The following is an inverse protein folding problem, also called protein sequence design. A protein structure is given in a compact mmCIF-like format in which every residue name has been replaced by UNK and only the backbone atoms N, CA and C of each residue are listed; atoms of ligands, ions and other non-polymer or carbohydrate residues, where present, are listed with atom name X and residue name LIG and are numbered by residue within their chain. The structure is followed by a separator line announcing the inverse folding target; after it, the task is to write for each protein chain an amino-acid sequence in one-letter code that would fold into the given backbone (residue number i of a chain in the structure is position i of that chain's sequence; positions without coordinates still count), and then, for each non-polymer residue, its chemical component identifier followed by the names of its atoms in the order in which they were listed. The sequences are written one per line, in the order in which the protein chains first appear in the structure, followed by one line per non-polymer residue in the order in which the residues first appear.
data_IF_694192502082
#
_entry.id   IF_694192502082
#
_cell.length_a   1.000
_cell.length_b   1.000
_cell.length_c   1.000
_cell.angle_alpha   90.00
_cell.angle_beta   90.00
_cell.angle_gamma   90.00
#
_symmetry.space_group_name_H-M   'P 1'
#
loop_
_entity.id
_entity.type
_entity.pdbx_description
1 polymer ?
#
# COMPACT_ATOMS: atom_id res chain seq x y z
N UNK A 1 -18.85 -43.91 59.34
CA UNK A 1 -19.46 -45.51 59.00
C UNK A 1 -17.99 -45.38 57.93
N UNK A 2 -17.54 -46.83 57.83
CA UNK A 2 -16.42 -47.41 57.46
C UNK A 2 -16.84 -47.68 56.05
N UNK A 3 -16.21 -47.52 54.81
CA UNK A 3 -16.35 -47.93 53.51
C UNK A 3 -17.38 -49.33 53.57
N UNK A 4 -16.44 -50.27 53.90
CA UNK A 4 -17.33 -51.52 53.86
C UNK A 4 -18.35 -51.66 54.63
N UNK A 5 -18.66 -50.91 55.39
CA UNK A 5 -20.40 -51.21 56.71
C UNK A 5 -20.37 -50.21 55.67
N UNK A 6 -20.80 -49.27 54.34
CA UNK A 6 -21.46 -48.87 53.62
C UNK A 6 -21.75 -49.44 52.65
N UNK A 7 -20.93 -50.67 51.66
CA UNK A 7 -21.50 -51.47 51.01
C UNK A 7 -22.42 -52.56 51.58
N UNK A 8 -22.15 -53.09 52.80
CA UNK A 8 -22.85 -53.85 53.08
C UNK A 8 -24.03 -53.36 53.31
N UNK A 9 -23.90 -52.41 53.69
CA UNK A 9 -25.84 -51.80 54.14
C UNK A 9 -25.96 -51.52 52.60
N UNK A 10 -25.67 -51.00 51.75
CA UNK A 10 -25.90 -50.68 50.20
C UNK A 10 -26.68 -52.28 49.63
N UNK A 11 -25.75 -53.09 49.47
CA UNK A 11 -26.25 -54.58 49.32
C UNK A 11 -27.52 -54.97 50.30
N UNK A 12 -28.16 -54.66 51.36
CA UNK A 12 -29.05 -54.77 51.96
C UNK A 12 -30.21 -54.31 52.14
N UNK A 13 -30.04 -53.21 50.81
CA UNK A 13 -31.35 -52.58 50.46
C UNK A 13 -32.61 -53.81 49.45
N UNK A 14 -33.42 -53.29 49.87
CA UNK A 14 -34.54 -53.87 48.83
C UNK A 14 -33.73 -53.02 47.49
N UNK A 15 -34.18 -53.73 46.50
CA UNK A 15 -33.61 -53.65 44.80
C UNK A 15 -35.20 -52.77 44.68
N UNK A 16 -35.66 -51.56 44.68
CA UNK A 16 -36.47 -50.32 44.48
C UNK A 16 -36.20 -50.18 43.37
N UNK A 17 -37.25 -50.54 42.33
CA UNK A 17 -37.31 -50.09 40.88
C UNK A 17 -36.98 -48.59 41.01
N UNK A 18 -36.55 -47.59 40.05
CA UNK A 18 -36.49 -46.51 40.45
C UNK A 18 -38.12 -45.47 39.91
N UNK A 19 -37.86 -44.42 40.54
CA UNK A 19 -39.20 -44.26 40.58
C UNK A 19 -39.88 -43.58 38.91
N UNK A 20 -40.88 -43.95 38.34
CA UNK A 20 -40.96 -43.31 36.22
C UNK A 20 -40.54 -42.06 36.08
N UNK A 21 -41.01 -40.93 37.35
CA UNK A 21 -40.31 -39.70 37.12
C UNK A 21 -38.99 -39.41 37.39
N UNK A 22 -38.40 -40.24 37.55
CA UNK A 22 -36.88 -39.76 38.11
C UNK A 22 -35.89 -39.63 36.71
N UNK A 23 -36.66 -40.46 35.76
CA UNK A 23 -35.47 -40.00 33.94
C UNK A 23 -36.33 -38.58 33.67
N UNK A 24 -37.10 -37.95 33.83
CA UNK A 24 -38.09 -37.19 33.51
C UNK A 24 -37.37 -36.17 33.97
N UNK A 25 -37.34 -36.28 35.62
CA UNK A 25 -36.06 -35.22 36.29
C UNK A 25 -34.98 -34.85 36.06
N UNK A 26 -34.26 -36.18 36.05
CA UNK A 26 -32.51 -36.11 35.70
C UNK A 26 -32.63 -35.68 33.61
N UNK A 27 -33.40 -35.97 32.81
CA UNK A 27 -33.29 -35.47 31.63
C UNK A 27 -33.79 -33.68 31.28
N UNK A 28 -34.84 -33.35 32.23
CA UNK A 28 -35.38 -32.04 32.34
C UNK A 28 -34.07 -30.96 32.68
N UNK A 29 -33.06 -31.52 33.97
CA UNK A 29 -31.74 -30.88 34.53
C UNK A 29 -30.78 -30.92 33.91
N UNK A 30 -30.78 -31.92 32.80
CA UNK A 30 -29.65 -31.62 31.66
C UNK A 30 -30.20 -30.93 30.68
N UNK A 31 -31.32 -31.08 30.22
CA UNK A 31 -31.58 -29.98 28.99
C UNK A 31 -32.06 -28.56 29.62
N UNK A 32 -31.84 -27.97 30.77
CA UNK A 32 -32.06 -26.51 31.45
C UNK A 32 -30.32 -26.23 30.65
N UNK A 33 -29.60 -26.82 31.08
CA UNK A 33 -28.50 -26.60 31.21
C UNK A 33 -27.45 -26.28 29.63
N UNK A 34 -28.00 -27.49 28.96
CA UNK A 34 -27.48 -27.52 27.61
C UNK A 34 -27.94 -26.26 26.72
N UNK A 35 -28.86 -25.27 26.51
CA UNK A 35 -29.38 -24.45 26.09
C UNK A 35 -28.23 -22.95 25.68
N UNK A 36 -27.20 -23.30 24.86
CA UNK A 36 -26.43 -22.02 25.41
C UNK A 36 -26.76 -21.32 23.89
N UNK A 37 -26.70 -20.25 24.12
CA UNK A 37 -27.05 -19.47 23.05
C UNK A 37 -25.91 -19.21 21.48
N UNK A 38 -24.52 -19.60 21.51
CA UNK A 38 -24.17 -19.79 20.76
C UNK A 38 -24.65 -20.81 19.70
N UNK A 39 -25.33 -22.50 20.44
CA UNK A 39 -25.77 -23.38 19.71
C UNK A 39 -27.36 -22.95 18.68
N UNK A 40 -28.03 -22.06 19.07
CA UNK A 40 -28.97 -21.29 18.41
C UNK A 40 -28.39 -20.38 17.41
N UNK A 41 -27.36 -19.89 17.18
CA UNK A 41 -26.70 -19.35 16.36
C UNK A 41 -26.40 -20.54 15.46
N UNK A 42 -25.74 -21.37 15.72
CA UNK A 42 -25.26 -22.70 14.64
C UNK A 42 -26.57 -23.12 13.64
N UNK A 43 -27.72 -23.32 14.70
CA UNK A 43 -28.86 -23.90 14.08
C UNK A 43 -29.70 -23.18 13.04
N UNK A 44 -29.67 -21.58 13.22
CA UNK A 44 -29.70 -20.61 12.41
C UNK A 44 -29.11 -20.39 10.97
N UNK A 45 -27.95 -21.38 11.06
CA UNK A 45 -26.74 -21.52 9.86
C UNK A 45 -27.22 -22.78 9.17
N UNK A 46 -27.89 -23.98 10.27
CA UNK A 46 -28.14 -25.20 9.26
C UNK A 46 -29.27 -25.51 8.77
N UNK A 47 -30.46 -24.88 8.78
CA UNK A 47 -31.58 -24.91 7.87
C UNK A 47 -31.38 -24.43 6.27
N UNK A 48 -31.45 -25.16 5.95
CA UNK A 48 -32.03 -24.92 4.14
C UNK A 48 -32.93 -23.96 4.29
N UNK A 49 -32.27 -22.26 4.34
CA UNK A 49 -32.81 -21.19 3.95
C UNK A 49 -33.32 -21.68 2.32
N UNK A 50 -34.96 -22.21 1.62
CA UNK A 50 -35.01 -22.12 0.18
C UNK A 50 -35.97 -20.78 -0.09
N UNK A 51 -34.47 -20.32 -0.27
CA UNK A 51 -34.30 -18.39 -1.06
C UNK A 51 -35.14 -18.22 -2.34
N UNK A 52 -36.32 -18.14 -2.11
CA UNK A 52 -37.10 -17.99 -3.34
C UNK A 52 -36.74 -16.58 -3.91
N UNK A 53 -35.31 -17.04 -4.42
CA UNK A 53 -34.90 -15.83 -5.56
C UNK A 53 -36.34 -14.98 -6.73
N UNK A 54 -36.85 -14.13 -6.04
CA UNK A 54 -38.02 -13.27 -7.01
C UNK A 54 -37.39 -12.27 -8.01
N UNK A 55 -36.54 -12.13 -9.31
CA UNK A 55 -35.52 -11.42 -9.56
C UNK A 55 -36.03 -10.06 -9.78
N UNK A 56 -37.31 -9.68 -9.83
CA UNK A 56 -38.02 -8.10 -9.79
C UNK A 56 -37.13 -7.03 -9.51
N UNK A 57 -36.17 -7.09 -8.15
CA UNK A 57 -34.98 -5.98 -7.89
C UNK A 57 -33.94 -6.08 -8.63
N UNK A 58 -33.48 -7.25 -9.43
CA UNK A 58 -31.81 -7.43 -10.08
C UNK A 58 -32.39 -6.44 -11.49
N UNK A 59 -33.66 -6.99 -12.30
CA UNK A 59 -33.87 -6.23 -13.04
C UNK A 59 -34.19 -4.66 -12.73
N UNK A 60 -34.78 -4.48 -11.83
CA UNK A 60 -35.13 -2.87 -11.66
C UNK A 60 -33.43 -2.08 -11.19
N UNK A 61 -32.84 -3.13 -10.45
CA UNK A 61 -31.34 -2.44 -10.25
C UNK A 61 -30.63 -2.35 -11.79
N UNK A 62 -30.43 -3.17 -12.12
CA UNK A 62 -29.96 -3.53 -13.97
C UNK A 62 -30.47 -2.26 -14.67
N UNK A 63 -31.56 -1.83 -14.49
CA UNK A 63 -32.34 -0.51 -15.13
C UNK A 63 -32.02 0.55 -14.70
N UNK A 64 -31.70 0.92 -13.48
CA UNK A 64 -31.69 2.06 -12.69
C UNK A 64 -29.89 2.04 -13.25
N UNK A 65 -29.18 1.21 -12.91
CA UNK A 65 -27.43 1.14 -13.38
C UNK A 65 -27.46 1.63 -14.63
N UNK A 66 -28.00 1.57 -15.53
CA UNK A 66 -28.52 1.71 -16.96
C UNK A 66 -28.31 3.36 -16.99
N UNK A 67 -29.36 3.38 -16.57
CA UNK A 67 -29.87 5.25 -16.32
C UNK A 67 -29.30 5.79 -14.92
N UNK A 68 -28.11 5.67 -14.36
CA UNK A 68 -27.30 6.36 -13.83
C UNK A 68 -26.12 6.50 -14.43
N UNK A 69 -25.66 5.31 -15.22
CA UNK A 69 -24.84 5.36 -16.24
C UNK A 69 -24.35 6.27 -17.30
N UNK A 70 -25.86 5.74 -18.04
CA UNK A 70 -26.09 6.82 -19.19
C UNK A 70 -26.70 8.61 -18.97
N UNK A 71 -27.06 8.89 -17.79
CA UNK A 71 -26.77 9.94 -17.04
C UNK A 71 -26.10 10.49 -16.42
N UNK A 72 -24.72 9.87 -16.29
CA UNK A 72 -23.23 10.31 -15.93
C UNK A 72 -22.75 10.68 -17.19
N UNK A 73 -22.74 10.13 -18.67
CA UNK A 73 -22.32 10.46 -19.81
C UNK A 73 -22.89 11.71 -20.41
N UNK A 74 -24.14 11.76 -19.68
CA UNK A 74 -25.02 13.29 -20.54
C UNK A 74 -24.36 14.54 -19.71
N UNK A 75 -24.43 14.02 -18.38
CA UNK A 75 -23.61 14.97 -17.61
C UNK A 75 -22.33 16.02 -17.18
N UNK A 76 -22.11 15.13 -18.76
CA UNK A 76 -20.64 15.43 -18.64
C UNK A 76 -19.71 15.18 -17.20
N UNK A 77 -19.49 14.23 -16.84
CA UNK A 77 -18.93 13.96 -14.99
C UNK A 77 -18.17 12.62 -15.38
N UNK A 78 -17.48 13.33 -16.56
CA UNK A 78 -15.96 12.04 -16.54
C UNK A 78 -14.75 12.34 -15.00
N UNK A 79 -15.62 12.75 -13.77
CA UNK A 79 -14.17 12.41 -12.56
C UNK A 79 -14.15 10.89 -12.70
N UNK A 80 -13.15 10.67 -13.41
CA UNK A 80 -12.30 9.33 -13.14
C UNK A 80 -11.20 9.80 -12.46
N UNK A 81 -11.67 9.16 -11.51
CA UNK A 81 -10.98 9.44 -9.86
C UNK A 81 -9.88 10.61 -10.08
N UNK A 82 -10.13 11.66 -10.06
CA UNK A 82 -9.51 13.02 -9.72
C UNK A 82 -9.74 13.19 -8.24
N UNK A 83 -9.46 12.80 -7.36
CA UNK A 83 -8.87 13.07 -6.04
C UNK A 83 -8.44 14.32 -6.25
N UNK A 84 -9.05 15.91 -6.31
CA UNK A 84 -8.85 16.92 -6.45
C UNK A 84 -7.46 17.14 -5.27
N UNK A 85 -6.72 16.64 -4.45
CA UNK A 85 -5.55 16.06 -4.42
C UNK A 85 -4.73 15.88 -5.30
N UNK A 86 -4.06 16.79 -6.01
CA UNK A 86 -2.68 16.61 -6.53
C UNK A 86 -1.88 16.19 -5.71
N UNK A 87 -0.72 14.95 -6.48
CA UNK A 87 0.20 14.43 -5.28
C UNK A 87 0.02 14.78 -3.90
N UNK A 88 -0.47 14.10 -2.86
CA UNK A 88 -0.54 14.56 -1.48
C UNK A 88 0.99 15.35 -1.55
N UNK A 89 0.89 16.94 -0.86
CA UNK A 89 1.77 17.79 -0.77
C UNK A 89 3.08 16.90 0.17
N UNK A 90 4.23 17.17 -0.66
CA UNK A 90 5.31 16.28 -0.93
C UNK A 90 5.91 16.69 0.54
N UNK A 91 6.10 15.35 1.02
CA UNK A 91 6.43 15.71 2.36
C UNK A 91 8.35 16.86 3.01
N UNK A 92 7.71 17.85 3.31
CA UNK A 92 8.92 18.93 2.93
C UNK A 92 9.83 18.63 4.32
N UNK A 93 10.67 17.65 3.98
CA UNK A 93 11.89 17.08 5.06
C UNK A 93 13.12 18.31 4.96
N UNK A 94 13.51 18.29 6.35
CA UNK A 94 14.89 19.51 6.60
C UNK A 94 15.87 18.44 6.57
N UNK A 95 15.91 17.22 6.13
CA UNK A 95 17.16 16.03 6.31
C UNK A 95 17.26 15.81 4.71
N UNK A 96 18.49 16.49 4.08
CA UNK A 96 19.08 16.56 3.04
C UNK A 96 18.91 14.68 2.16
N UNK A 97 19.08 14.28 3.54
CA UNK A 97 19.00 12.27 2.44
C UNK A 97 17.40 12.10 2.24
N UNK A 98 16.91 12.51 3.45
CA UNK A 98 15.20 12.24 3.01
C UNK A 98 14.96 12.69 1.96
N UNK A 99 15.31 13.97 1.20
CA UNK A 99 15.03 14.62 0.61
C UNK A 99 15.84 14.15 -0.91
N UNK A 100 16.84 13.62 -0.98
CA UNK A 100 17.51 13.04 -2.16
C UNK A 100 17.37 11.45 -2.21
N UNK A 101 16.32 10.85 -1.61
CA UNK A 101 15.74 9.43 -1.50
C UNK A 101 14.46 9.65 -2.09
N UNK A 102 13.76 10.23 -1.82
CA UNK A 102 12.61 10.79 -2.43
C UNK A 102 12.47 11.65 -3.94
N UNK A 103 13.72 12.57 -3.94
CA UNK A 103 13.91 12.46 -5.46
C UNK A 103 14.39 10.77 -6.63
N UNK A 104 15.06 10.38 -5.21
CA UNK A 104 15.58 9.07 -6.36
C UNK A 104 14.40 8.32 -6.77
N UNK A 105 12.90 8.50 -5.56
CA UNK A 105 11.99 7.41 -5.94
C UNK A 105 11.20 7.96 -6.82
N UNK A 106 10.53 9.45 -6.91
CA UNK A 106 10.11 9.98 -7.92
C UNK A 106 11.05 10.43 -9.66
N UNK A 107 12.38 9.97 -9.72
CA UNK A 107 13.16 9.38 -10.95
C UNK A 107 12.56 8.39 -11.53
N UNK A 108 12.43 7.46 -10.26
CA UNK A 108 11.98 6.05 -10.70
C UNK A 108 10.76 5.65 -11.38
N UNK A 109 10.11 6.99 -10.77
CA UNK A 109 8.40 6.59 -10.65
C UNK A 109 7.83 7.15 -12.45
N UNK A 110 8.94 8.27 -13.01
CA UNK A 110 8.91 9.10 -14.54
C UNK A 110 8.42 10.35 -14.10
N UNK A 111 8.58 10.63 -12.66
CA UNK A 111 8.46 12.32 -12.65
C UNK A 111 9.76 13.16 -12.07
N UNK A 112 10.46 13.44 -13.29
CA UNK A 112 11.69 14.00 -13.36
C UNK A 112 11.84 15.79 -13.02
N UNK A 113 10.50 16.15 -12.96
CA UNK A 113 10.00 17.34 -12.84
C UNK A 113 10.38 17.57 -11.30
N UNK A 114 8.97 16.89 -10.20
CA UNK A 114 9.03 16.65 -8.85
C UNK A 114 10.36 16.38 -8.06
N UNK A 115 10.90 15.44 -8.90
CA UNK A 115 12.60 14.75 -8.38
C UNK A 115 13.45 15.67 -8.83
N UNK A 116 13.63 16.78 -8.96
CA UNK A 116 14.26 17.99 -9.34
C UNK A 116 14.27 18.64 -8.14
N UNK A 117 13.31 19.31 -8.11
CA UNK A 117 12.63 20.44 -6.79
C UNK A 117 13.67 19.38 -5.09
N UNK A 118 13.42 17.93 -5.03
CA UNK A 118 13.50 17.24 -4.15
C UNK A 118 15.07 17.27 -4.37
N UNK A 119 15.96 17.23 -5.27
CA UNK A 119 17.45 16.56 -5.25
C UNK A 119 18.17 18.17 -5.26
N UNK A 120 17.27 19.50 -5.84
CA UNK A 120 17.82 20.79 -5.46
C UNK A 120 17.81 21.26 -3.82
N UNK A 121 17.22 20.71 -3.35
CA UNK A 121 16.59 20.84 -1.57
C UNK A 121 17.88 19.82 -0.89
N UNK A 122 18.41 19.00 -1.35
CA UNK A 122 19.31 17.63 -0.64
C UNK A 122 20.31 18.11 -1.34
N UNK A 123 20.72 18.98 -2.23
CA UNK A 123 22.04 19.89 -2.35
C UNK A 123 22.51 20.76 -1.92
N UNK A 124 21.28 21.58 -1.55
CA UNK A 124 20.91 23.10 -0.95
C UNK A 124 21.61 22.56 1.05
N UNK A 125 20.85 21.57 1.47
CA UNK A 125 20.67 20.87 2.59
C UNK A 125 22.39 20.02 3.46
N UNK A 126 22.83 20.12 2.44
CA UNK A 126 24.05 18.89 2.15
C UNK A 126 25.21 19.40 0.85
N UNK A 127 25.93 20.58 1.12
CA UNK A 127 26.51 20.96 -0.06
C UNK A 127 28.26 20.14 0.15
N UNK A 128 28.06 20.12 -0.95
CA UNK A 128 29.24 19.28 -0.79
C UNK A 128 29.26 17.52 -1.18
N UNK A 129 28.06 17.19 -1.60
CA UNK A 129 27.75 15.90 -1.53
C UNK A 129 27.75 15.56 -3.20
N UNK A 130 28.73 15.06 -3.62
CA UNK A 130 28.68 15.06 -5.10
C UNK A 130 27.53 14.24 -5.80
N UNK A 131 27.23 13.00 -5.01
CA UNK A 131 26.25 12.18 -5.47
C UNK A 131 24.61 13.16 -5.52
N UNK A 132 23.96 14.22 -4.81
CA UNK A 132 23.08 14.83 -4.84
C UNK A 132 23.25 15.89 -5.64
N UNK A 133 24.11 16.66 -6.58
CA UNK A 133 24.28 17.42 -7.29
C UNK A 133 24.25 16.71 -8.64
N UNK A 134 25.25 15.40 -8.70
CA UNK A 134 24.89 14.65 -9.68
C UNK A 134 23.51 14.43 -10.04
N UNK A 135 22.86 13.71 -8.94
CA UNK A 135 20.97 13.00 -9.41
C UNK A 135 20.10 14.49 -9.51
N UNK A 136 20.82 15.63 -8.97
CA UNK A 136 19.99 16.62 -9.89
C UNK A 136 20.37 17.47 -10.93
N UNK A 137 21.36 16.82 -11.36
CA UNK A 137 21.54 17.06 -12.89
C UNK A 137 20.93 16.55 -13.70
N UNK A 138 20.98 14.55 -13.10
CA UNK A 138 20.04 14.09 -14.05
C UNK A 138 18.39 14.39 -14.04
N UNK A 139 18.30 14.62 -12.88
CA UNK A 139 16.62 15.13 -12.68
C UNK A 139 16.36 16.37 -13.86
N UNK A 140 16.91 17.47 -14.07
CA UNK A 140 16.95 18.76 -14.76
C UNK A 140 17.33 17.88 -16.36
N UNK A 141 18.09 16.96 -16.66
CA UNK A 141 18.15 16.25 -17.92
C UNK A 141 16.82 15.59 -18.28
N UNK A 142 16.50 14.95 -17.78
CA UNK A 142 15.34 14.07 -17.90
C UNK A 142 13.98 15.17 -17.74
N UNK A 143 13.93 16.55 -17.04
CA UNK A 143 13.04 17.34 -17.00
C UNK A 143 12.85 17.89 -18.49
N UNK A 144 14.25 17.94 -19.22
CA UNK A 144 13.80 19.06 -20.57
C UNK A 144 14.49 19.88 -20.08
N UNK A 145 15.27 20.23 -19.01
CA UNK A 145 16.33 21.69 -18.33
C UNK A 145 17.31 21.40 -18.47
N UNK A 146 17.91 20.83 -20.07
CA UNK A 146 19.40 20.83 -20.57
C UNK A 146 20.46 22.14 -20.24
N UNK A 147 20.26 23.50 -20.07
CA UNK A 147 20.33 24.57 -19.80
C UNK A 147 21.02 24.14 -18.04
N UNK A 148 20.26 24.23 -17.62
CA UNK A 148 20.38 23.67 -15.76
C UNK A 148 21.14 22.60 -15.55
N UNK A 149 21.03 21.42 -16.07
CA UNK A 149 21.69 20.44 -16.15
C UNK A 149 23.29 20.52 -16.44
N UNK A 150 23.33 21.27 -17.65
CA UNK A 150 25.06 21.38 -17.97
C UNK A 150 25.51 22.49 -16.98
N UNK A 151 24.82 23.09 -16.56
CA UNK A 151 25.54 24.16 -15.28
C UNK A 151 25.93 23.43 -14.26
N UNK A 152 24.69 22.49 -13.64
CA UNK A 152 24.83 21.62 -12.59
C UNK A 152 26.23 20.72 -12.49
N UNK A 153 26.67 20.18 -13.72
CA UNK A 153 27.35 19.10 -14.29
C UNK A 153 29.14 20.22 -14.07
N UNK A 154 28.83 21.36 -15.03
CA UNK A 154 30.00 22.24 -14.93
C UNK A 154 30.55 22.59 -13.23
N UNK A 155 29.34 22.75 -12.43
CA UNK A 155 29.87 23.18 -10.93
C UNK A 155 30.18 21.60 -10.14
N UNK A 156 29.96 20.97 -10.56
CA UNK A 156 30.28 19.84 -9.65
C UNK A 156 31.41 19.35 -10.26
N UNK A 157 31.98 19.64 -11.54
CA UNK A 157 33.26 19.18 -12.21
C UNK A 157 34.43 19.90 -11.44
N UNK A 158 33.60 21.63 -11.24
CA UNK A 158 34.56 22.81 -10.96
C UNK A 158 34.87 22.48 -9.39
N UNK A 159 34.41 21.83 -8.56
CA UNK A 159 34.49 21.02 -7.06
C UNK A 159 35.46 19.69 -7.32
N UNK A 160 34.98 18.98 -8.28
CA UNK A 160 35.24 17.54 -8.28
C UNK A 160 35.69 17.17 -9.80
N UNK A 161 37.18 17.78 -9.90
CA UNK A 161 37.42 17.87 -11.38
C UNK A 161 37.80 16.36 -11.80
N UNK A 162 37.54 14.64 -11.51
CA UNK A 162 37.94 13.89 -11.07
C UNK A 162 36.44 12.95 -11.15
N UNK A 163 35.07 13.58 -10.35
CA UNK A 163 33.92 13.04 -10.75
C UNK A 163 33.30 12.15 -12.09
N UNK A 164 33.92 11.18 -12.75
CA UNK A 164 33.60 10.03 -13.35
C UNK A 164 31.81 10.76 -14.28
N UNK A 165 30.99 10.14 -13.03
CA UNK A 165 29.86 10.91 -13.77
C UNK A 165 29.30 11.85 -14.31
N UNK A 166 29.42 12.60 -13.65
CA UNK A 166 29.30 13.97 -14.14
C UNK A 166 30.08 14.59 -15.57
N UNK A 167 31.29 14.28 -15.61
CA UNK A 167 32.45 14.19 -17.09
C UNK A 167 31.79 13.14 -18.09
N UNK A 168 30.72 12.30 -18.01
CA UNK A 168 30.41 11.22 -18.65
C UNK A 168 28.95 12.10 -19.23
N UNK A 169 28.15 12.31 -18.10
CA UNK A 169 27.28 13.14 -18.78
C UNK A 169 27.01 14.12 -18.98
N UNK A 170 27.93 14.89 -19.03
CA UNK A 170 27.92 16.25 -19.61
C UNK A 170 28.68 16.10 -21.56
N UNK A 171 29.08 14.71 -21.19
CA UNK A 171 29.93 14.88 -22.86
C UNK A 171 29.13 14.03 -23.36
N UNK A 172 27.55 13.55 -22.67
CA UNK A 172 26.89 12.54 -23.34
C UNK A 172 25.89 13.74 -23.75
N UNK A 173 25.58 14.39 -22.79
CA UNK A 173 24.31 15.94 -23.08
C UNK A 173 24.85 17.09 -24.09
N UNK A 174 26.43 17.11 -24.61
CA UNK A 174 27.12 17.92 -25.17
C UNK A 174 26.89 17.03 -27.03
N UNK A 175 27.35 15.76 -26.81
CA UNK A 175 27.25 15.32 -28.45
C UNK A 175 25.51 15.56 -28.40
N UNK A 176 24.72 15.32 -27.68
CA UNK A 176 23.48 14.86 -28.12
C UNK A 176 23.28 16.47 -29.14
N UNK A 177 23.59 17.68 -27.92
CA UNK A 177 23.71 18.89 -28.76
C UNK A 177 24.54 19.25 -30.02
N UNK A 178 25.10 18.42 -30.44
CA UNK A 178 26.06 18.39 -31.64
C UNK A 178 27.23 19.00 -31.44
N UNK A 179 27.76 19.39 -30.39
CA UNK A 179 28.72 19.79 -29.33
C UNK A 179 29.81 18.75 -29.14
N UNK A 180 30.45 18.09 -30.65
CA UNK A 180 31.53 17.24 -30.67
C UNK A 180 32.88 17.65 -30.14
N UNK A 181 33.20 18.95 -29.98
CA UNK A 181 34.90 19.46 -29.26
C UNK A 181 34.24 19.36 -27.93
N UNK A 182 33.74 20.07 -27.67
CA UNK A 182 33.76 20.21 -26.22
C UNK A 182 33.19 18.30 -25.44
N UNK A 183 32.24 17.92 -25.94
CA UNK A 183 32.10 16.23 -25.65
C UNK A 183 33.22 15.26 -25.90
N UNK A 184 33.70 15.55 -26.50
CA UNK A 184 35.05 14.23 -27.01
C UNK A 184 36.20 15.28 -25.50
N UNK A 185 36.22 16.77 -25.18
CA UNK A 185 37.11 17.19 -24.53
C UNK A 185 36.45 16.58 -22.96
N UNK A 186 35.04 16.11 -22.28
CA UNK A 186 34.92 15.48 -21.48
C UNK A 186 34.94 14.10 -21.43
N UNK A 187 35.09 13.44 -22.38
CA UNK A 187 35.28 11.73 -22.58
C UNK A 187 36.97 11.56 -22.33
N UNK A 188 37.81 12.76 -22.39
CA UNK A 188 39.06 12.68 -22.83
C UNK A 188 39.68 12.82 -21.41
N UNK A 189 39.03 13.68 -20.57
CA UNK A 189 38.91 13.93 -19.33
C UNK A 189 38.66 13.32 -18.08
N UNK A 190 37.38 12.05 -18.41
CA UNK A 190 37.01 10.67 -17.93
C UNK A 190 38.02 9.60 -18.25
N UNK A 191 38.93 9.46 -18.98
CA UNK A 191 39.70 8.62 -19.73
C UNK A 191 40.94 8.92 -19.01
N UNK A 192 41.35 9.58 -18.45
CA UNK A 192 42.77 10.53 -17.49
C UNK A 192 42.91 9.79 -16.22
#
# INVERSE_FOLDING_TARGET
MKQDELIDLLKKLPEREPPPELHGRIMGAIRAKQRSPRRRLAELFSTPVVVRFQPMWLAAAGLACILFFGLGILAGRTTIFNSGQGPAPLPNTADGRANYFFGRALLAAGDPAQAARYLSRAALLSPGTPGYEFWQGVAYGLAGQEDKERATYRQLISTRPDYLPALINLGHNLLQSGDLDNALAMYNKALQ
#
